data_IF_419798552017
#
_entry.id   IF_419798552017
#
_cell.length_a   1.000
_cell.length_b   1.000
_cell.length_c   1.000
_cell.angle_alpha   90.00
_cell.angle_beta   90.00
_cell.angle_gamma   90.00
#
_symmetry.space_group_name_H-M   'P 1'
#
loop_
_entity.id
_entity.type
_entity.pdbx_description
1 polymer ?
#
# COMPACT_ATOMS: atom_id res chain seq x y z
N UNK A 1 -24.82 0.36 -11.69
CA UNK A 1 -23.22 0.03 -11.70
C UNK A 1 -23.17 -0.37 -10.45
N UNK A 2 -22.59 -1.23 -9.73
CA UNK A 2 -22.11 -1.69 -8.17
C UNK A 2 -21.04 -1.16 -8.11
N UNK A 3 -20.50 -0.62 -7.98
CA UNK A 3 -18.82 -0.17 -7.70
C UNK A 3 -18.86 -1.06 -6.27
N UNK A 4 -18.60 -2.15 -6.26
CA UNK A 4 -18.27 -2.90 -5.29
C UNK A 4 -16.24 -2.53 -5.62
N UNK A 5 -15.98 -1.41 -4.63
CA UNK A 5 -14.93 -1.29 -4.26
C UNK A 5 -14.22 -2.56 -3.64
N UNK A 6 -13.46 -3.04 -4.20
CA UNK A 6 -13.00 -3.72 -3.53
C UNK A 6 -12.07 -3.89 -2.21
N UNK A 7 -13.15 -3.20 -0.99
CA UNK A 7 -12.00 -2.65 -0.04
C UNK A 7 -11.79 -3.36 0.88
N UNK A 8 -12.54 -4.56 0.74
CA UNK A 8 -12.42 -5.98 1.28
C UNK A 8 -11.34 -6.73 0.76
N UNK A 9 -10.88 -6.75 -1.00
CA UNK A 9 -9.74 -7.10 -1.27
C UNK A 9 -8.27 -6.51 -0.36
N UNK A 10 -8.63 -5.33 -0.97
CA UNK A 10 -7.36 -3.92 -0.41
C UNK A 10 -6.94 -4.25 1.04
N UNK A 11 -7.71 -4.83 1.99
CA UNK A 11 -7.97 -4.85 3.72
C UNK A 11 -7.40 -6.29 3.63
N UNK A 12 -7.88 -7.42 3.01
CA UNK A 12 -7.57 -8.60 3.31
C UNK A 12 -6.47 -9.26 2.42
N UNK A 13 -5.36 -8.33 1.82
CA UNK A 13 -4.95 -8.79 0.95
C UNK A 13 -5.28 -9.83 -0.12
N UNK A 14 -6.47 -9.93 -0.57
CA UNK A 14 -6.89 -11.07 -1.69
C UNK A 14 -6.06 -11.03 -2.52
N UNK A 15 -6.16 -12.50 -3.20
CA UNK A 15 -5.50 -13.74 -3.69
C UNK A 15 -5.28 -12.94 -5.29
N UNK A 16 -6.55 -11.71 -5.78
CA UNK A 16 -6.90 -11.15 -6.41
C UNK A 16 -6.08 -10.13 -6.55
N UNK A 17 -5.52 -9.29 -5.63
CA UNK A 17 -5.02 -7.72 -6.28
C UNK A 17 -3.54 -7.96 -7.05
N UNK A 18 -3.18 -8.12 -8.47
CA UNK A 18 -1.75 -8.02 -8.70
C UNK A 18 -1.87 -6.53 -9.00
N UNK A 19 -0.56 -6.04 -9.11
CA UNK A 19 -0.22 -3.88 -9.54
C UNK A 19 1.03 -4.41 -10.22
N UNK A 20 0.85 -3.98 -11.35
CA UNK A 20 1.91 -3.59 -12.30
C UNK A 20 2.51 -2.32 -12.01
N UNK A 21 4.06 -2.00 -12.71
CA UNK A 21 4.59 -0.79 -11.60
C UNK A 21 4.23 0.40 -11.49
N UNK A 22 3.42 0.72 -12.96
CA UNK A 22 2.73 2.07 -12.90
C UNK A 22 1.27 2.42 -12.05
N UNK A 23 1.02 0.98 -11.91
CA UNK A 23 -0.37 0.97 -11.19
C UNK A 23 0.21 0.99 -9.59
N UNK A 24 1.54 1.04 -9.03
CA UNK A 24 2.02 0.89 -8.00
C UNK A 24 2.52 2.17 -7.58
N UNK A 25 3.25 2.83 -8.17
CA UNK A 25 3.50 4.07 -8.07
C UNK A 25 2.72 4.86 -7.96
N UNK A 26 1.64 4.63 -8.81
CA UNK A 26 -0.13 5.87 -8.67
C UNK A 26 -0.37 5.84 -7.45
N UNK A 27 -0.12 4.18 -6.79
CA UNK A 27 -1.33 4.11 -5.84
C UNK A 27 -0.27 4.51 -4.51
N UNK A 28 1.47 4.49 -4.32
CA UNK A 28 2.50 4.89 -3.49
C UNK A 28 1.83 6.80 -3.19
N UNK A 29 1.90 7.44 -4.62
CA UNK A 29 2.21 8.62 -4.84
C UNK A 29 0.42 9.32 -3.78
N UNK A 30 -0.61 8.36 -3.97
CA UNK A 30 -2.40 8.69 -3.78
C UNK A 30 -1.78 8.41 -1.92
N UNK A 31 -1.51 7.41 -1.88
CA UNK A 31 -1.19 6.97 -0.39
C UNK A 31 -0.23 8.41 0.64
N UNK A 32 0.92 8.57 -0.34
CA UNK A 32 1.22 10.13 0.64
C UNK A 32 0.73 11.36 0.37
N UNK A 33 -0.18 11.51 -0.85
CA UNK A 33 -0.77 13.04 -0.57
C UNK A 33 -2.12 12.77 0.83
N UNK A 34 -2.72 11.47 0.77
CA UNK A 34 -3.99 10.95 2.01
C UNK A 34 -2.85 11.11 3.24
N UNK A 35 -1.66 11.14 3.43
CA UNK A 35 -1.38 10.88 4.54
C UNK A 35 -0.57 12.06 4.59
N UNK A 36 -0.44 13.09 4.01
CA UNK A 36 0.22 14.78 4.00
C UNK A 36 -1.46 15.10 4.31
N UNK A 37 -2.87 14.97 4.26
CA UNK A 37 -3.67 15.23 4.17
C UNK A 37 -4.37 15.28 5.69
N UNK A 38 -4.16 13.72 5.79
CA UNK A 38 -4.57 13.79 7.77
C UNK A 38 -3.50 14.21 8.46
N UNK A 39 -2.46 14.50 7.84
CA UNK A 39 -1.54 15.09 9.25
C UNK A 39 -1.69 16.83 9.48
N UNK A 40 -2.20 17.12 8.00
CA UNK A 40 -2.41 18.58 8.08
C UNK A 40 -3.78 18.54 9.16
N UNK A 41 -4.59 18.45 8.94
CA UNK A 41 -5.88 18.01 9.48
C UNK A 41 -5.76 18.10 10.83
N UNK A 42 -5.29 16.58 11.31
CA UNK A 42 -4.53 16.48 12.29
C UNK A 42 -4.00 17.61 13.43
N UNK A 43 -2.73 18.40 12.47
CA UNK A 43 -2.01 19.52 13.11
C UNK A 43 -3.21 20.73 13.29
N UNK A 44 -3.45 20.90 12.38
CA UNK A 44 -4.72 22.49 12.25
C UNK A 44 -5.71 21.72 13.91
N UNK A 45 -6.16 21.04 13.35
CA UNK A 45 -7.41 20.51 14.60
C UNK A 45 -7.13 20.09 16.02
N UNK A 46 -5.45 20.17 16.31
CA UNK A 46 -4.55 19.90 17.61
C UNK A 46 -5.34 18.07 18.27
N UNK A 47 -6.16 17.90 17.07
CA UNK A 47 -6.24 16.18 17.92
C UNK A 47 -4.89 15.55 17.04
N UNK A 48 -4.17 14.92 18.11
CA UNK A 48 -3.13 13.56 18.39
C UNK A 48 -3.91 12.23 17.70
N UNK A 49 -4.74 12.27 18.08
CA UNK A 49 -5.58 10.54 17.81
C UNK A 49 -5.86 10.30 16.45
N UNK A 50 -6.48 11.72 15.59
CA UNK A 50 -6.78 11.68 14.52
C UNK A 50 -5.60 11.38 13.57
N UNK A 51 -4.56 11.82 13.95
CA UNK A 51 -3.67 11.52 12.79
C UNK A 51 -2.56 10.77 13.01
N UNK A 52 -3.20 9.57 14.40
CA UNK A 52 -2.63 8.62 15.04
C UNK A 52 -3.53 7.42 13.89
N UNK A 53 -5.08 7.44 13.95
CA UNK A 53 -5.68 6.75 13.22
C UNK A 53 -5.48 6.88 11.87
N UNK A 54 -5.49 7.87 11.33
CA UNK A 54 -5.32 8.09 9.84
C UNK A 54 -3.98 7.45 8.95
N UNK A 55 -2.86 7.60 10.01
CA UNK A 55 -1.33 6.81 10.11
C UNK A 55 -1.37 5.61 9.75
N UNK A 56 -2.14 4.50 10.79
CA UNK A 56 -2.51 3.05 10.71
C UNK A 56 -3.06 2.80 9.76
N UNK A 57 -4.29 3.49 9.30
CA UNK A 57 -5.18 3.08 8.09
C UNK A 57 -4.04 3.40 6.77
N UNK A 58 -2.70 4.18 6.49
CA UNK A 58 -2.52 4.88 5.36
C UNK A 58 -1.31 3.64 5.55
N UNK A 59 -0.52 2.89 6.32
CA UNK A 59 0.11 1.82 6.51
C UNK A 59 -0.90 0.59 6.12
N UNK A 60 -1.41 0.47 6.29
CA UNK A 60 -2.71 -0.63 6.14
C UNK A 60 -2.63 -0.49 5.04
N UNK A 61 -3.24 0.36 3.98
CA UNK A 61 -3.43 0.06 2.76
C UNK A 61 -2.18 0.76 1.77
N UNK A 62 -1.14 1.04 2.52
CA UNK A 62 0.38 0.69 1.49
C UNK A 62 0.85 -0.59 1.95
N UNK A 63 0.53 -1.47 2.70
CA UNK A 63 0.99 -2.90 2.92
C UNK A 63 0.57 -3.79 1.95
N UNK A 64 -1.27 -3.40 1.57
CA UNK A 64 -1.98 -3.93 0.20
C UNK A 64 -1.26 -3.37 -1.02
N UNK A 65 -0.90 -2.30 -0.89
CA UNK A 65 0.32 -2.05 -2.60
C UNK A 65 1.04 -2.99 -2.76
N UNK A 66 1.70 -3.35 -1.98
CA UNK A 66 3.29 -3.66 -1.94
C UNK A 66 3.15 -5.24 -2.03
N UNK A 67 2.07 -5.73 -0.80
CA UNK A 67 2.23 -7.19 -1.32
C UNK A 67 1.78 -7.71 -2.79
N UNK A 68 0.36 -6.71 -3.22
CA UNK A 68 0.23 -7.17 -4.66
C UNK A 68 1.16 -7.00 -5.69
N UNK A 69 2.12 -5.90 -5.23
CA UNK A 69 3.17 -6.02 -6.22
C UNK A 69 4.27 -6.79 -6.25
N UNK A 70 4.83 -7.23 -4.89
CA UNK A 70 5.36 -8.71 -4.99
C UNK A 70 4.99 -9.70 -5.52
N UNK A 71 3.39 -9.80 -5.15
CA UNK A 71 2.50 -10.76 -5.85
C UNK A 71 2.75 -11.06 -7.64
N UNK A 72 2.73 -10.12 -8.04
CA UNK A 72 2.71 -9.78 -9.00
C UNK A 72 4.41 -10.06 -9.91
N UNK A 73 5.12 -10.17 -9.21
CA UNK A 73 6.28 -10.82 -9.36
C UNK A 73 6.64 -12.55 -8.65
N UNK A 74 5.46 -13.48 -8.06
CA UNK A 74 5.66 -14.24 -8.03
C UNK A 74 5.43 -14.89 -6.84
N UNK A 75 6.01 -13.95 -5.84
CA UNK A 75 6.12 -14.17 -4.28
C UNK A 75 4.93 -14.94 -3.73
N UNK A 76 4.91 -15.66 -2.92
CA UNK A 76 3.82 -16.22 -2.27
C UNK A 76 3.30 -14.91 -1.14
N UNK A 77 1.85 -14.70 -1.00
CA UNK A 77 1.74 -13.81 -0.23
C UNK A 77 2.06 -13.65 1.45
N UNK A 78 2.53 -14.80 2.07
CA UNK A 78 3.53 -14.69 3.20
C UNK A 78 4.75 -14.29 3.14
N UNK A 79 5.24 -14.49 1.92
CA UNK A 79 6.89 -14.19 1.51
C UNK A 79 6.51 -12.49 1.13
N UNK A 80 5.54 -12.06 0.27
CA UNK A 80 5.30 -10.52 -0.41
C UNK A 80 5.04 -9.60 1.06
N UNK A 81 4.03 -9.96 2.36
CA UNK A 81 3.85 -9.44 3.29
C UNK A 81 5.41 -9.58 4.33
N UNK A 82 6.15 -10.38 4.20
CA UNK A 82 7.33 -10.34 5.23
C UNK A 82 8.51 -9.62 4.33
N UNK A 83 8.16 -9.69 3.09
CA UNK A 83 9.20 -8.99 2.60
C UNK A 83 9.43 -6.99 2.66
N UNK A 84 8.12 -7.20 2.78
CA UNK A 84 7.94 -5.43 3.11
C UNK A 84 8.35 -5.06 4.68
N UNK A 85 8.04 -5.74 5.56
CA UNK A 85 8.39 -5.64 6.81
C UNK A 85 9.77 -6.11 7.35
N UNK A 86 9.84 -6.53 6.61
CA UNK A 86 11.90 -7.47 7.10
C UNK A 86 12.65 -7.10 6.40
N UNK A 87 12.63 -6.91 5.14
CA UNK A 87 13.28 -6.86 4.08
C UNK A 87 13.76 -5.14 3.46
N UNK A 88 12.90 -3.90 4.45
CA UNK A 88 13.59 -2.68 3.61
C UNK A 88 15.37 -2.59 4.13
N UNK A 89 15.82 -2.02 2.46
CA UNK A 89 15.22 -1.65 1.24
C UNK A 89 14.74 -2.70 0.06
N UNK A 90 15.14 -3.65 0.47
CA UNK A 90 14.75 -4.98 -0.76
C UNK A 90 13.43 -4.24 -1.72
N UNK A 91 12.54 -4.33 -1.07
CA UNK A 91 11.30 -4.45 -1.56
C UNK A 91 10.94 -3.35 -2.26
N UNK A 92 11.39 -2.18 -1.87
CA UNK A 92 11.33 -1.03 -2.57
C UNK A 92 12.11 -1.32 -3.81
N UNK A 93 13.51 -1.81 -3.90
CA UNK A 93 14.06 -2.20 -5.06
C UNK A 93 13.21 -2.94 -5.86
N UNK A 94 12.67 -4.05 -5.49
CA UNK A 94 11.97 -4.67 -6.00
C UNK A 94 10.58 -4.30 -6.81
N UNK A 95 9.75 -3.66 -6.29
CA UNK A 95 9.02 -2.96 -6.67
C UNK A 95 9.35 -1.61 -7.42
N UNK A 96 10.02 -1.08 -7.05
CA UNK A 96 10.14 0.70 -7.81
C UNK A 96 10.96 0.89 -8.78
N UNK A 97 11.63 -0.47 -9.07
CA UNK A 97 13.14 0.05 -10.37
C UNK A 97 13.13 -1.54 -11.28
N UNK A 98 12.46 -2.86 -10.36
CA UNK A 98 11.81 -4.62 -11.62
C UNK A 98 11.24 -4.23 -11.94
N UNK A 99 11.63 -4.43 -13.34
CA UNK A 99 10.41 -4.30 -13.90
C UNK A 99 9.48 -5.40 -13.95
N UNK A 100 7.44 -5.65 -14.25
CA UNK A 100 7.06 -7.01 -14.07
C UNK A 100 7.49 -7.87 -14.44
N UNK A 101 7.20 -9.48 -14.92
CA UNK A 101 7.46 -10.28 -15.52
C UNK A 101 6.28 -10.07 -16.87
N UNK A 102 5.91 -8.76 -17.39
CA UNK A 102 4.97 -8.85 -18.38
C UNK A 102 5.96 -8.90 -19.71
#
# INVERSE_FOLDING_TARGET
MKMDIDVKGHMLFDSGMNYGIKDWWIGTIVLMVINMAITMVAGMAGVAIIGTIGMVLVMWASLGLWVGRLRNRGHTDIVAFVLRIIIMPWGLIECAFMGSAE
#
